data_IF_070858300076
#
_entry.id   IF_070858300076
#
_cell.length_a   1.000
_cell.length_b   1.000
_cell.length_c   1.000
_cell.angle_alpha   90.00
_cell.angle_beta   90.00
_cell.angle_gamma   90.00
#
_symmetry.space_group_name_H-M   'P 1'
#
loop_
_entity.id
_entity.type
_entity.pdbx_description
1 polymer ?
#
# COMPACT_ATOMS: atom_id res chain seq x y z
N UNK A 1 -10.54 -17.44 14.68
CA UNK A 1 -9.90 -15.93 14.94
C UNK A 1 -9.93 -15.86 16.32
N UNK A 2 -10.56 -16.18 17.60
CA UNK A 2 -9.44 -16.24 19.00
C UNK A 2 -8.56 -16.96 18.84
N UNK A 3 -7.81 -17.88 18.04
CA UNK A 3 -6.83 -18.23 18.22
C UNK A 3 -5.63 -17.08 17.94
N UNK A 4 -6.06 -16.05 16.92
CA UNK A 4 -5.08 -15.03 16.84
C UNK A 4 -5.32 -14.15 17.17
N UNK A 5 -6.42 -13.61 18.17
CA UNK A 5 -6.88 -12.50 18.90
C UNK A 5 -7.51 -12.70 20.10
N UNK A 6 -6.16 -13.96 21.30
CA UNK A 6 -6.91 -13.97 22.09
C UNK A 6 -7.51 -13.10 23.46
N UNK A 7 -7.00 -12.07 23.77
CA UNK A 7 -7.72 -10.90 24.25
C UNK A 7 -9.13 -10.33 23.72
N UNK A 8 -9.57 -10.88 22.46
CA UNK A 8 -11.20 -10.02 21.99
C UNK A 8 -12.09 -11.04 22.44
N UNK A 9 -12.75 -10.17 23.03
CA UNK A 9 -13.97 -10.45 24.02
C UNK A 9 -15.26 -11.12 22.83
N UNK A 10 -16.00 -11.75 22.70
CA UNK A 10 -17.38 -11.94 21.87
C UNK A 10 -18.31 -11.38 22.55
N UNK A 11 -19.08 -10.50 22.07
CA UNK A 11 -20.12 -9.75 22.61
C UNK A 11 -21.13 -11.31 22.88
N UNK A 12 -21.68 -11.09 24.20
CA UNK A 12 -22.43 -11.86 24.37
C UNK A 12 -24.14 -11.50 24.33
N UNK A 13 -24.60 -10.39 24.41
CA UNK A 13 -25.37 -9.48 24.34
C UNK A 13 -25.58 -8.46 23.29
N UNK A 14 -26.89 -8.05 22.87
CA UNK A 14 -26.52 -7.05 22.36
C UNK A 14 -26.69 -5.81 22.79
N UNK A 15 -26.51 -5.39 24.26
CA UNK A 15 -25.67 -4.48 24.84
C UNK A 15 -24.11 -4.30 24.78
N UNK A 16 -23.58 -5.26 24.73
CA UNK A 16 -22.15 -5.38 24.49
C UNK A 16 -21.96 -4.91 23.39
N UNK A 17 -22.56 -4.69 22.10
CA UNK A 17 -22.29 -4.24 20.65
C UNK A 17 -22.52 -3.02 20.95
N UNK A 18 -21.03 -2.24 21.30
CA UNK A 18 -20.93 -0.35 20.82
C UNK A 18 -20.76 -0.15 20.07
N UNK A 19 -20.95 -0.82 18.52
CA UNK A 19 -20.59 -0.53 17.48
C UNK A 19 -21.09 -1.38 16.54
N UNK A 20 -22.25 -1.55 15.51
CA UNK A 20 -22.68 -2.49 15.17
C UNK A 20 -21.74 -3.16 13.66
N UNK A 21 -21.12 -2.05 12.74
CA UNK A 21 -20.12 -1.92 11.95
C UNK A 21 -18.84 -2.81 12.08
N UNK A 22 -18.67 -2.34 13.75
CA UNK A 22 -17.28 -3.09 14.58
C UNK A 22 -17.13 -4.22 15.02
N UNK A 23 -18.48 -4.84 15.25
CA UNK A 23 -18.90 -6.26 15.74
C UNK A 23 -17.95 -7.21 14.42
N UNK A 24 -17.29 -8.27 15.20
CA UNK A 24 -16.83 -9.46 14.44
C UNK A 24 -17.88 -9.96 13.52
N UNK A 25 -17.44 -10.36 12.56
CA UNK A 25 -18.45 -11.13 11.71
C UNK A 25 -19.88 -10.65 11.28
N UNK A 26 -20.26 -9.32 12.05
CA UNK A 26 -21.75 -9.07 11.29
C UNK A 26 -21.72 -8.34 9.67
N UNK A 27 -20.53 -7.43 9.03
CA UNK A 27 -20.81 -7.21 8.17
C UNK A 27 -20.44 -8.13 7.20
N UNK A 28 -19.64 -9.16 7.50
CA UNK A 28 -19.32 -10.78 6.56
C UNK A 28 -20.86 -11.33 6.80
N UNK A 29 -21.92 -11.35 7.72
CA UNK A 29 -22.99 -12.05 7.46
C UNK A 29 -24.05 -11.32 6.92
N UNK A 30 -23.79 -10.03 7.00
CA UNK A 30 -25.11 -9.07 6.61
C UNK A 30 -24.71 -8.86 4.80
N UNK A 31 -23.59 -8.54 4.74
CA UNK A 31 -23.22 -7.87 3.15
C UNK A 31 -22.36 -8.66 2.25
N UNK A 32 -21.40 -9.74 2.81
CA UNK A 32 -21.02 -10.72 2.02
C UNK A 32 -21.19 -12.21 1.91
N UNK A 33 -21.57 -12.16 2.89
CA UNK A 33 -21.95 -14.02 2.53
C UNK A 33 -23.72 -14.01 2.01
N UNK A 34 -24.64 -13.13 1.89
CA UNK A 34 -25.57 -13.31 0.76
C UNK A 34 -24.22 -13.43 -0.85
N UNK A 35 -23.90 -12.61 -1.01
CA UNK A 35 -22.58 -12.33 -2.30
C UNK A 35 -22.55 -13.76 -3.01
N UNK A 36 -21.74 -13.94 -1.89
CA UNK A 36 -21.29 -15.66 -2.21
C UNK A 36 -21.98 -16.65 -3.60
N UNK A 37 -21.16 -16.96 -3.84
CA UNK A 37 -21.46 -17.49 -5.14
C UNK A 37 -22.21 -17.16 -7.06
N UNK A 38 -22.08 -16.01 -6.61
CA UNK A 38 -22.36 -14.75 -7.95
C UNK A 38 -21.07 -14.56 -8.15
N UNK A 39 -21.09 -14.92 -9.51
CA UNK A 39 -20.01 -15.20 -10.67
C UNK A 39 -19.57 -13.91 -10.64
N UNK A 40 -18.24 -13.58 -10.64
CA UNK A 40 -16.91 -12.01 -10.87
C UNK A 40 -15.64 -12.66 -11.46
N UNK A 41 -15.69 -11.53 -11.97
CA UNK A 41 -14.51 -11.28 -12.98
C UNK A 41 -13.06 -11.02 -12.51
N UNK A 42 -13.29 -10.78 -10.71
CA UNK A 42 -12.18 -10.21 -10.03
C UNK A 42 -12.68 -8.96 -9.20
N UNK A 43 -12.08 -8.91 -8.37
CA UNK A 43 -12.55 -7.43 -7.42
C UNK A 43 -10.99 -6.50 -7.39
N UNK A 44 -12.02 -5.30 -7.37
CA UNK A 44 -11.65 -4.02 -7.26
C UNK A 44 -11.61 -3.17 -5.71
N UNK A 45 -10.60 -2.70 -5.12
CA UNK A 45 -10.26 -2.87 -3.59
C UNK A 45 -9.62 -1.83 -3.15
N UNK A 46 -10.47 -0.93 -2.68
CA UNK A 46 -9.73 0.79 -1.67
C UNK A 46 -10.13 0.83 -0.58
N UNK A 47 -9.20 0.39 0.61
CA UNK A 47 -9.15 0.86 2.01
C UNK A 47 -7.87 0.14 2.63
N UNK A 48 -7.60 1.10 4.02
CA UNK A 48 -6.30 1.05 4.42
C UNK A 48 -6.34 1.87 5.36
N UNK A 49 -6.89 3.15 5.41
CA UNK A 49 -6.84 4.55 5.54
C UNK A 49 -7.08 4.44 7.22
N UNK A 50 -7.54 3.23 8.02
CA UNK A 50 -7.94 3.53 9.07
C UNK A 50 -6.54 2.27 9.94
N UNK A 51 -6.49 1.56 9.18
CA UNK A 51 -4.92 0.93 9.41
C UNK A 51 -3.58 1.69 9.88
N UNK A 52 -3.67 2.87 9.62
CA UNK A 52 -2.48 3.40 9.52
C UNK A 52 -1.31 3.27 10.64
N UNK A 53 -1.77 3.10 11.70
CA UNK A 53 -1.25 3.08 12.92
C UNK A 53 -1.02 1.38 13.39
N UNK A 54 -1.56 0.43 12.38
CA UNK A 54 -1.47 -0.58 12.59
C UNK A 54 -0.82 -1.86 11.79
N UNK A 55 -0.18 -0.77 10.82
CA UNK A 55 0.64 -1.51 9.59
C UNK A 55 1.11 -2.89 9.77
N UNK A 56 1.78 -3.11 10.92
CA UNK A 56 2.40 -4.63 11.30
C UNK A 56 1.48 -5.86 10.94
N UNK A 57 0.33 -5.41 11.23
CA UNK A 57 -0.90 -6.71 11.15
C UNK A 57 -1.55 -6.76 9.53
N UNK A 58 -0.96 -5.63 9.22
CA UNK A 58 -1.97 -5.58 8.09
C UNK A 58 -1.71 -6.28 6.66
N UNK A 59 -0.50 -6.62 6.27
CA UNK A 59 -0.24 -7.46 5.60
C UNK A 59 -0.54 -8.85 5.76
N UNK A 60 -0.49 -9.02 6.77
CA UNK A 60 -1.13 -10.56 7.35
C UNK A 60 -2.69 -10.29 7.16
N UNK A 61 -3.50 -9.53 7.63
CA UNK A 61 -4.77 -9.53 7.26
C UNK A 61 -5.30 -9.45 6.28
N UNK A 62 -4.83 -8.56 5.43
CA UNK A 62 -5.37 -8.70 3.82
C UNK A 62 -4.90 -9.38 2.84
N UNK A 63 -3.94 -10.40 3.17
CA UNK A 63 -3.48 -11.75 2.53
C UNK A 63 -4.93 -12.77 2.92
N UNK A 64 -5.30 -13.31 4.11
CA UNK A 64 -6.16 -13.77 4.59
C UNK A 64 -7.38 -13.49 4.38
N UNK A 65 -7.72 -12.33 4.21
CA UNK A 65 -9.26 -11.49 3.65
C UNK A 65 -9.32 -12.28 1.82
N UNK A 66 -8.01 -11.85 0.97
CA UNK A 66 -8.02 -12.15 -0.19
C UNK A 66 -8.16 -13.85 -0.20
N UNK A 67 -7.49 -14.52 0.53
CA UNK A 67 -7.76 -15.96 0.39
C UNK A 67 -9.25 -16.43 0.99
N UNK A 68 -9.22 -16.30 1.94
CA UNK A 68 -10.70 -16.27 2.60
C UNK A 68 -11.78 -15.78 1.69
N UNK A 69 -11.93 -15.44 0.87
CA UNK A 69 -12.95 -14.69 0.37
C UNK A 69 -12.86 -15.49 -1.60
N UNK A 70 -11.77 -15.67 -2.16
CA UNK A 70 -11.26 -16.97 -3.17
C UNK A 70 -11.49 -18.44 -2.39
N UNK A 71 -11.57 -18.60 -1.33
CA UNK A 71 -11.97 -20.08 -0.83
C UNK A 71 -13.87 -20.51 -0.90
N UNK A 72 -14.03 -18.71 -0.46
CA UNK A 72 -15.53 -18.66 -0.14
C UNK A 72 -16.38 -19.19 -1.60
N UNK A 73 -15.56 -17.73 -2.34
CA UNK A 73 -16.13 -17.72 -4.03
C UNK A 73 -16.34 -19.42 -4.92
N UNK A 74 -15.25 -20.46 -4.43
CA UNK A 74 -14.33 -21.56 -5.27
C UNK A 74 -14.39 -21.05 -6.68
N UNK A 75 -14.06 -19.45 -7.24
CA UNK A 75 -13.76 -19.24 -8.65
C UNK A 75 -12.51 -19.51 -8.62
N UNK A 76 -11.68 -19.96 -8.05
CA UNK A 76 -9.94 -20.01 -8.04
C UNK A 76 -9.48 -18.75 -7.73
N UNK A 77 -8.00 -18.71 -8.24
CA UNK A 77 -7.52 -17.42 -7.61
C UNK A 77 -8.05 -16.01 -9.14
N UNK A 78 -8.89 -15.33 -8.71
CA UNK A 78 -9.33 -14.74 -9.47
C UNK A 78 -8.98 -13.25 -9.36
N UNK A 79 -8.61 -12.28 -9.78
CA UNK A 79 -8.00 -11.09 -9.86
C UNK A 79 -8.73 -10.48 -8.72
N UNK A 80 -7.72 -9.31 -8.10
CA UNK A 80 -7.95 -8.85 -7.25
C UNK A 80 -7.16 -7.60 -7.03
N UNK A 81 -7.10 -6.70 -7.67
CA UNK A 81 -6.70 -5.77 -7.63
C UNK A 81 -6.84 -4.32 -6.40
N UNK A 82 -5.96 -3.85 -6.63
CA UNK A 82 -6.50 -2.83 -4.98
C UNK A 82 -5.21 -1.69 -5.03
N UNK A 83 -5.72 -0.20 -4.17
CA UNK A 83 -5.06 1.03 -4.18
C UNK A 83 -4.42 1.11 -3.06
N UNK A 84 -3.28 1.52 -2.94
CA UNK A 84 -2.26 1.89 -2.13
C UNK A 84 -3.28 3.16 -1.07
N UNK A 85 -3.23 3.20 -0.65
CA UNK A 85 -3.47 4.93 -0.03
C UNK A 85 -2.75 5.50 -0.22
N UNK A 86 -3.70 6.48 -0.50
CA UNK A 86 -3.47 8.04 -0.58
C UNK A 86 -3.11 8.92 0.35
N UNK A 87 -2.27 9.41 -0.32
CA UNK A 87 -1.38 10.82 0.86
C UNK A 87 -2.52 12.07 1.54
N UNK A 88 -2.57 11.54 3.09
CA UNK A 88 -3.17 12.54 3.87
C UNK A 88 -2.76 12.56 5.02
N UNK A 89 -2.96 13.64 6.07
CA UNK A 89 -2.45 13.86 6.99
C UNK A 89 -2.49 13.35 8.11
N UNK A 90 -2.18 12.11 8.26
CA UNK A 90 -2.34 10.67 9.38
C UNK A 90 -1.32 11.18 10.56
N UNK A 91 -0.80 11.76 10.76
CA UNK A 91 0.13 11.96 11.70
C UNK A 91 1.25 11.00 12.08
N UNK A 92 2.18 11.27 12.85
CA UNK A 92 3.29 10.80 13.19
C UNK A 92 3.04 10.51 14.71
N UNK A 93 3.90 9.13 14.88
CA UNK A 93 3.93 8.12 16.51
C UNK A 93 5.21 8.40 16.98
N UNK A 94 5.50 9.13 17.84
CA UNK A 94 6.83 8.48 18.00
C UNK A 94 7.12 8.25 20.18
N UNK A 95 8.43 7.51 19.88
CA UNK A 95 8.62 6.96 21.39
C UNK A 95 9.71 7.63 21.23
N UNK A 96 10.04 8.34 22.98
CA UNK A 96 11.29 8.68 23.05
C UNK A 96 12.27 9.54 22.03
N UNK A 97 11.45 10.25 21.36
CA UNK A 97 11.82 11.30 20.39
C UNK A 97 12.03 10.39 19.16
N UNK A 98 11.65 9.20 18.92
CA UNK A 98 11.75 8.74 17.30
C UNK A 98 10.56 8.75 17.14
N UNK A 99 10.78 8.69 15.79
CA UNK A 99 9.25 8.08 14.96
C UNK A 99 9.36 6.65 14.83
N UNK A 100 7.75 6.29 15.15
CA UNK A 100 8.19 4.79 15.40
C UNK A 100 6.70 4.59 14.38
N UNK A 101 5.61 5.04 14.24
CA UNK A 101 4.44 4.71 13.40
C UNK A 101 4.40 5.99 12.03
N UNK A 102 4.29 5.90 10.70
CA UNK A 102 3.86 6.85 9.92
C UNK A 102 3.08 6.23 8.70
N UNK A 103 2.41 6.41 8.07
CA UNK A 103 1.52 5.89 6.98
C UNK A 103 2.62 4.82 5.76
N UNK A 104 3.69 5.55 5.77
CA UNK A 104 5.00 5.05 4.98
C UNK A 104 4.66 3.69 5.11
N UNK A 105 4.73 2.89 6.97
CA UNK A 105 4.70 1.82 7.02
C UNK A 105 3.39 0.70 6.85
N UNK A 106 2.15 1.21 6.20
CA UNK A 106 1.06 0.75 5.70
C UNK A 106 1.44 0.73 4.33
N UNK A 107 1.70 1.63 3.69
CA UNK A 107 1.96 2.12 2.20
C UNK A 107 3.02 0.71 1.86
N UNK A 108 4.41 0.28 2.84
CA UNK A 108 4.85 -1.05 2.59
C UNK A 108 4.16 -2.01 3.16
N UNK A 109 3.37 -2.10 3.83
CA UNK A 109 2.26 -3.20 3.91
C UNK A 109 1.42 -3.66 3.00
N UNK A 110 0.91 -2.82 2.26
CA UNK A 110 0.18 -3.11 1.40
C UNK A 110 1.16 -3.29 -0.16
N UNK A 111 2.25 -2.71 -0.09
CA UNK A 111 2.73 -3.50 -1.23
C UNK A 111 3.47 -4.50 -1.03
N UNK A 112 4.13 -5.01 -0.02
CA UNK A 112 4.32 -6.25 0.33
C UNK A 112 2.67 -7.21 -0.10
N UNK A 113 1.87 -7.32 0.13
CA UNK A 113 1.18 -8.15 -0.14
C UNK A 113 0.83 -8.52 -1.85
N UNK A 114 1.19 -8.00 -2.64
CA UNK A 114 1.27 -8.07 -3.85
C UNK A 114 2.19 -9.37 -4.53
N UNK A 115 3.06 -9.40 -3.62
CA UNK A 115 4.47 -10.26 -3.47
C UNK A 115 3.91 -11.66 -2.85
N UNK A 116 2.86 -11.62 -1.62
CA UNK A 116 2.14 -12.54 -1.23
C UNK A 116 1.08 -13.33 -1.91
N UNK A 117 0.08 -12.47 -3.00
CA UNK A 117 -1.02 -13.37 -3.23
C UNK A 117 -0.77 -13.31 -4.74
N UNK A 118 -1.04 -14.84 -5.17
CA UNK A 118 -1.18 -14.57 -6.50
C UNK A 118 -1.93 -14.18 -7.18
N UNK A 119 -2.01 -13.85 -8.63
CA UNK A 119 -2.97 -12.87 -9.53
C UNK A 119 -3.67 -11.67 -9.02
N UNK A 120 -3.04 -10.65 -8.15
CA UNK A 120 -2.99 -9.73 -7.53
C UNK A 120 -2.50 -8.29 -8.22
N UNK A 121 -2.58 -6.88 -8.17
CA UNK A 121 -1.72 -5.98 -8.25
C UNK A 121 -2.31 -5.08 -7.62
N UNK A 122 -1.43 -3.43 -6.93
CA UNK A 122 -1.39 -2.84 -6.70
C UNK A 122 -1.67 -1.49 -7.38
N UNK A 123 -2.59 -0.22 -7.51
CA UNK A 123 -2.87 1.08 -8.00
C UNK A 123 -2.04 1.88 -6.75
N UNK A 124 -0.48 2.67 -7.07
CA UNK A 124 -0.11 3.64 -6.45
C UNK A 124 -0.77 4.77 -6.41
N UNK A 125 -1.01 5.22 -5.43
CA UNK A 125 -1.83 6.84 -5.02
C UNK A 125 -1.09 7.55 -4.71
N UNK A 126 0.31 7.73 -4.92
CA UNK A 126 1.02 8.98 -4.08
C UNK A 126 0.79 10.44 -4.61
N UNK A 127 -0.10 10.65 -5.61
CA UNK A 127 -0.12 11.61 -6.63
C UNK A 127 -1.37 12.10 -6.06
N UNK A 128 -2.61 11.18 -5.48
CA UNK A 128 -4.02 11.17 -5.64
C UNK A 128 -4.64 11.80 -4.30
N UNK A 129 -3.70 11.87 -3.43
CA UNK A 129 -4.39 12.41 -2.07
C UNK A 129 -4.58 14.19 -2.23
N UNK A 130 -4.85 14.47 -0.60
CA UNK A 130 -5.59 15.36 0.41
C UNK A 130 -4.47 15.30 1.37
N UNK A 131 -3.65 16.51 1.86
CA UNK A 131 -3.41 16.45 3.05
C UNK A 131 -4.62 16.50 3.96
N UNK A 132 -5.28 17.57 4.09
CA UNK A 132 -6.94 17.52 4.99
C UNK A 132 -7.94 16.89 4.84
N UNK A 133 -7.97 15.96 3.76
CA UNK A 133 -8.85 15.58 3.09
C UNK A 133 -8.79 13.92 3.11
N UNK A 134 -9.39 13.11 4.00
CA UNK A 134 -8.66 11.36 3.88
C UNK A 134 -9.90 10.90 2.69
N UNK A 135 -10.88 11.53 2.11
CA UNK A 135 -11.52 11.27 1.42
C UNK A 135 -11.03 11.94 0.20
N UNK A 136 -9.47 11.40 -1.04
CA UNK A 136 -9.48 12.70 -1.92
C UNK A 136 -10.20 12.59 -2.72
N UNK A 137 -10.49 13.55 -3.48
CA UNK A 137 -11.78 13.80 -4.62
C UNK A 137 -11.06 13.28 -5.99
N UNK A 138 -10.08 12.99 -6.25
CA UNK A 138 -9.91 12.71 -7.51
C UNK A 138 -9.57 11.05 -7.67
N UNK A 139 -11.00 10.53 -7.48
CA UNK A 139 -11.28 9.26 -7.96
C UNK A 139 -11.30 8.43 -8.95
N UNK A 140 -11.44 9.20 -9.82
CA UNK A 140 -10.72 9.10 -11.17
C UNK A 140 -9.48 8.33 -11.77
N UNK A 141 -8.33 8.47 -10.98
CA UNK A 141 -7.18 8.73 -11.35
C UNK A 141 -7.33 7.10 -10.31
N UNK A 142 -7.65 6.43 -9.58
CA UNK A 142 -7.78 5.51 -8.48
C UNK A 142 -8.64 4.17 -9.50
N UNK A 143 -9.83 4.69 -10.28
CA UNK A 143 -10.02 4.01 -10.96
C UNK A 143 -9.70 3.66 -12.52
N UNK A 144 -8.48 4.59 -12.87
CA UNK A 144 -8.16 4.67 -14.22
C UNK A 144 -7.25 3.17 -14.10
N UNK A 145 -6.11 3.85 -12.73
CA UNK A 145 -5.30 3.01 -12.59
C UNK A 145 -5.52 1.43 -12.03
N UNK A 146 -6.68 1.05 -11.35
CA UNK A 146 -7.42 -0.30 -11.31
C UNK A 146 -7.51 -0.44 -13.11
N UNK A 147 -8.41 -0.48 -13.48
CA UNK A 147 -8.73 -0.33 -14.66
C UNK A 147 -7.27 -0.48 -15.79
N UNK A 148 -6.48 -0.33 -15.71
CA UNK A 148 -5.05 -0.40 -16.94
C UNK A 148 -4.33 -1.16 -16.14
N UNK A 149 -4.19 -2.04 -14.16
CA UNK A 149 -4.07 -3.45 -14.03
C UNK A 149 -4.93 -3.99 -14.43
N UNK A 150 -6.26 -4.33 -14.56
CA UNK A 150 -6.82 -5.01 -15.27
C UNK A 150 -6.66 -5.85 -16.37
N UNK A 151 -6.41 -4.72 -17.77
CA UNK A 151 -6.17 -4.24 -18.43
C UNK A 151 -4.42 -5.45 -19.03
N UNK A 152 -3.71 -5.03 -18.31
CA UNK A 152 -2.66 -5.03 -18.56
C UNK A 152 -2.70 -6.82 -18.08
N UNK A 153 -3.05 -7.19 -16.52
CA UNK A 153 -2.41 -8.38 -16.03
C UNK A 153 -4.09 -9.38 -16.02
N UNK A 154 -5.24 -8.79 -16.48
CA UNK A 154 -6.41 -10.05 -16.71
C UNK A 154 -6.70 -9.87 -18.08
N UNK A 155 -6.35 -9.40 -19.24
CA UNK A 155 -6.96 -8.99 -20.48
C UNK A 155 -5.83 -9.16 -21.29
N UNK A 156 -4.62 -8.72 -20.78
CA UNK A 156 -3.52 -8.95 -21.78
C UNK A 156 -3.44 -8.09 -23.04
N UNK A 157 -3.80 -6.92 -22.47
CA UNK A 157 -3.83 -5.69 -23.62
C UNK A 157 -2.80 -5.00 -24.08
N UNK A 158 -2.18 -5.59 -25.38
CA UNK A 158 -0.49 -5.10 -25.58
C UNK A 158 -0.66 -3.82 -25.56
N UNK A 159 0.58 -3.17 -25.29
CA UNK A 159 0.99 -1.93 -25.24
C UNK A 159 0.09 -0.76 -24.17
N UNK A 160 -0.26 -1.50 -23.09
CA UNK A 160 -1.11 -0.98 -21.70
C UNK A 160 0.08 -1.25 -20.84
N UNK A 161 0.64 -0.33 -20.39
CA UNK A 161 1.13 -0.80 -18.67
C UNK A 161 0.39 -0.36 -17.30
N UNK A 162 0.03 -1.20 -16.55
CA UNK A 162 -0.86 -0.58 -15.15
C UNK A 162 -0.42 -1.06 -14.02
N UNK A 163 1.08 -1.66 -14.49
CA UNK A 163 2.08 -1.85 -12.92
C UNK A 163 3.00 -0.51 -12.79
N UNK A 164 3.37 -0.22 -11.20
CA UNK A 164 3.76 0.95 -10.98
C UNK A 164 5.15 0.45 -10.44
N UNK A 165 6.17 1.29 -10.94
CA UNK A 165 7.86 0.75 -10.30
C UNK A 165 7.48 0.23 -8.68
N UNK A 166 8.35 -0.71 -8.70
CA UNK A 166 8.36 -1.81 -7.61
C UNK A 166 10.11 -1.40 -6.94
N UNK A 167 10.49 -1.09 -5.56
CA UNK A 167 11.19 -1.08 -5.07
C UNK A 167 12.44 -2.58 -5.33
N UNK A 168 13.30 -2.52 -5.51
CA UNK A 168 14.23 -3.77 -6.11
C UNK A 168 15.16 -3.80 -4.99
N UNK A 169 16.32 -3.01 -5.05
CA UNK A 169 17.55 -2.77 -4.11
C UNK A 169 17.84 -1.93 -3.85
N UNK A 170 19.02 -1.06 -3.01
CA UNK A 170 19.72 -0.53 -2.66
C UNK A 170 21.50 -0.53 -2.09
N UNK A 171 21.52 -0.14 -2.61
CA UNK A 171 23.20 0.71 -3.24
C UNK A 171 23.77 2.19 -2.68
N UNK A 172 24.67 2.29 -1.99
CA UNK A 172 25.41 2.65 -0.67
C UNK A 172 27.00 2.88 -1.81
N UNK A 173 26.78 4.47 -2.35
CA UNK A 173 28.40 4.45 -2.36
C UNK A 173 28.60 5.87 -2.55
N UNK A 174 29.65 5.89 -1.58
CA UNK A 174 29.99 6.67 -0.60
C UNK A 174 29.00 7.76 -0.21
N UNK A 175 28.15 8.93 -0.44
CA UNK A 175 27.67 9.73 0.11
C UNK A 175 26.11 9.82 -0.72
N UNK A 176 26.19 8.75 -1.50
CA UNK A 176 24.86 8.29 -2.47
C UNK A 176 24.58 6.97 -2.28
N UNK A 177 23.02 7.29 -2.17
CA UNK A 177 22.42 6.10 -2.09
C UNK A 177 21.67 5.36 -3.49
N UNK A 178 21.97 4.76 -4.17
CA UNK A 178 21.50 4.47 -5.31
C UNK A 178 19.74 3.28 -4.95
N UNK A 179 18.92 3.70 -5.35
CA UNK A 179 17.79 2.59 -5.26
C UNK A 179 17.41 2.20 -6.82
N UNK A 180 17.45 1.16 -6.69
CA UNK A 180 17.00 0.95 -8.02
C UNK A 180 15.44 0.18 -8.29
N UNK A 181 14.45 0.04 -9.17
CA UNK A 181 13.59 -0.33 -8.94
C UNK A 181 12.91 -1.21 -10.46
N UNK A 182 12.80 -2.43 -10.03
CA UNK A 182 11.66 -3.06 -11.41
C UNK A 182 10.69 -2.46 -11.82
N UNK A 183 9.79 -2.85 -13.11
CA UNK A 183 9.12 -2.53 -13.76
C UNK A 183 9.10 -0.74 -14.12
N UNK A 184 10.36 -0.56 -13.82
CA UNK A 184 10.53 1.17 -13.99
C UNK A 184 11.16 1.09 -15.74
N UNK A 185 10.14 0.88 -16.47
CA UNK A 185 10.11 1.32 -17.94
C UNK A 185 9.95 2.65 -18.79
N UNK A 186 9.89 3.49 -17.92
CA UNK A 186 10.00 4.76 -18.11
C UNK A 186 11.17 5.52 -18.25
N UNK A 187 11.65 5.82 -19.93
CA UNK A 187 12.84 6.77 -20.16
C UNK A 187 12.19 7.82 -19.76
N UNK A 188 12.77 9.07 -18.28
CA UNK A 188 12.90 10.10 -18.16
C UNK A 188 14.20 10.59 -18.34
N UNK A 189 14.20 11.00 -19.91
CA UNK A 189 15.44 11.69 -20.63
C UNK A 189 15.89 13.36 -19.87
N UNK A 190 17.02 13.25 -19.80
CA UNK A 190 17.59 14.74 -19.25
C UNK A 190 17.92 14.53 -17.29
N UNK A 191 19.13 14.97 -17.10
CA UNK A 191 20.13 15.09 -15.79
C UNK A 191 19.47 16.17 -15.77
N UNK A 192 17.78 16.74 -15.65
CA UNK A 192 17.51 17.78 -14.61
C UNK A 192 15.86 17.77 -14.35
N UNK A 193 15.39 16.37 -14.49
CA UNK A 193 14.27 16.18 -14.40
C UNK A 193 13.50 16.30 -13.51
N UNK A 194 14.03 15.93 -12.24
CA UNK A 194 13.02 15.61 -11.33
C UNK A 194 13.74 15.59 -10.03
N UNK A 195 14.14 17.13 -9.25
CA UNK A 195 14.50 16.78 -8.52
C UNK A 195 13.62 16.98 -7.12
N UNK A 196 13.47 15.73 -6.44
CA UNK A 196 12.13 15.31 -5.57
C UNK A 196 12.54 15.97 -3.80
N UNK A 197 12.07 16.76 -3.16
CA UNK A 197 12.00 17.16 -1.86
C UNK A 197 11.31 15.83 -0.90
N UNK A 198 10.99 15.29 -1.73
CA UNK A 198 10.15 13.90 -1.21
C UNK A 198 10.95 12.74 -0.08
N UNK A 199 11.83 12.46 -0.21
CA UNK A 199 13.13 11.68 0.37
C UNK A 199 13.93 11.86 1.30
N UNK A 200 13.39 10.96 2.19
CA UNK A 200 14.64 11.21 3.41
C UNK A 200 15.40 9.88 3.85
N UNK A 201 16.67 10.13 4.39
CA UNK A 201 17.60 8.87 4.68
C UNK A 201 17.60 9.15 6.01
N UNK A 202 18.27 7.78 6.47
CA UNK A 202 18.71 7.19 7.82
C UNK A 202 19.81 6.73 8.16
N UNK A 203 20.95 6.76 8.77
CA UNK A 203 21.48 5.90 9.18
C UNK A 203 21.01 4.69 10.36
N UNK A 204 22.02 4.07 10.69
CA UNK A 204 21.52 3.17 11.95
C UNK A 204 20.51 3.42 12.91
N UNK A 205 21.07 4.77 13.79
CA UNK A 205 19.86 5.86 14.68
C UNK A 205 18.45 5.62 14.00
N UNK A 206 18.19 5.43 13.01
CA UNK A 206 16.81 5.55 12.77
C UNK A 206 16.25 7.31 12.72
N UNK A 207 17.74 8.39 12.41
CA UNK A 207 16.77 9.47 12.33
C UNK A 207 16.76 9.98 11.08
N UNK A 208 15.76 10.57 10.64
CA UNK A 208 15.71 10.84 9.39
C UNK A 208 16.30 12.05 8.75
N UNK A 209 16.73 12.37 7.57
CA UNK A 209 16.94 13.82 7.39
C UNK A 209 16.75 13.66 5.79
N UNK A 210 16.55 15.14 5.36
CA UNK A 210 15.70 15.36 4.06
C UNK A 210 17.28 14.93 3.04
N UNK A 211 16.75 14.25 1.83
CA UNK A 211 17.82 13.83 0.94
C UNK A 211 17.22 14.53 -0.31
N UNK A 212 18.23 15.06 -1.17
CA UNK A 212 17.95 15.38 -2.68
C UNK A 212 17.86 13.74 -3.07
N UNK A 213 16.66 14.03 -4.49
CA UNK A 213 16.69 12.46 -4.62
C UNK A 213 16.61 13.12 -6.48
N UNK A 214 17.37 12.75 -7.67
CA UNK A 214 16.97 12.13 -8.63
C UNK A 214 17.06 11.38 -9.86
N UNK A 215 16.58 11.08 -10.70
CA UNK A 215 16.03 9.79 -11.28
C UNK A 215 17.57 9.82 -12.59
N UNK A 216 18.25 8.74 -12.26
CA UNK A 216 18.93 8.14 -13.48
C UNK A 216 18.24 6.80 -14.33
N UNK A 217 18.37 7.28 -15.68
CA UNK A 217 17.86 5.98 -16.20
C UNK A 217 16.12 4.99 -15.19
N UNK A 218 16.99 3.77 -15.14
CA UNK A 218 15.39 3.10 -13.87
C UNK A 218 15.80 3.24 -12.32
N UNK A 219 16.63 3.98 -11.98
CA UNK A 219 17.65 4.36 -10.97
C UNK A 219 16.48 5.87 -10.41
N UNK A 220 16.62 5.98 -9.11
CA UNK A 220 16.77 6.95 -8.11
C UNK A 220 17.81 7.03 -7.40
N UNK A 221 18.72 8.09 -7.81
CA UNK A 221 20.00 8.56 -6.73
C UNK A 221 19.53 9.40 -5.61
N UNK A 222 19.52 9.43 -4.60
CA UNK A 222 19.27 10.10 -3.28
C UNK A 222 21.17 10.39 -2.66
N UNK A 223 20.86 11.81 -2.44
CA UNK A 223 21.85 12.16 -2.02
C UNK A 223 21.58 13.23 -0.88
N UNK A 224 22.77 12.94 0.36
CA UNK A 224 22.27 14.23 1.28
C UNK A 224 23.77 15.07 1.80
N UNK A 225 23.50 16.21 1.49
CA UNK A 225 24.56 17.12 1.11
C UNK A 225 25.22 17.72 2.81
N UNK A 226 24.15 17.26 3.88
CA UNK A 226 24.86 17.95 4.97
C UNK A 226 25.07 17.11 6.36
N UNK A 227 25.01 15.74 6.01
CA UNK A 227 24.88 14.43 7.34
C UNK A 227 26.20 14.19 7.23
N UNK A 228 27.26 14.20 6.59
CA UNK A 228 28.51 13.34 6.56
C UNK A 228 29.89 14.59 7.49
N UNK A 229 29.45 15.96 7.57
CA UNK A 229 30.44 17.22 7.98
C UNK A 229 30.40 17.04 9.57
N UNK A 230 29.23 16.11 10.38
CA UNK A 230 29.54 16.43 11.96
C UNK A 230 29.66 15.04 12.81
#
# INVERSE_FOLDING_TARGET
WLKAFPEAKIPQTEADIKSKNRTPTVLYNGMLHPLIGMTMKGVIWYQGEDNWNRAHTYADMFTRLINGWRAEWKQGDFPFYYCQIAPYDYGIITEKGKEVINSAYLREAQAKVEHRVANSGMAVLLDAGMEKGIHPAKKQVAGERLALLALTKTYGVEGVNGESPYYKSIEIKNDTVVVSFERANMWISGKNCFESKNFQVAGEDKVFYPAKAWIERSNCLLYTSDAADE
#
